data_IF_601907806995
#
_entry.id   IF_601907806995
#
_cell.length_a   1.000
_cell.length_b   1.000
_cell.length_c   1.000
_cell.angle_alpha   90.00
_cell.angle_beta   90.00
_cell.angle_gamma   90.00
#
_symmetry.space_group_name_H-M   'P 1'
#
loop_
_entity.id
_entity.type
_entity.pdbx_description
1 polymer ?
#
# COMPACT_ATOMS: atom_id res chain seq x y z
N UNK A 1 -26.22 -23.14 15.21
CA UNK A 1 -24.84 -23.24 14.43
C UNK A 1 -23.68 -21.94 14.26
N UNK A 2 -22.79 -22.12 14.61
CA UNK A 2 -21.36 -21.52 14.20
C UNK A 2 -21.19 -20.81 12.70
N UNK A 3 -21.67 -19.70 12.88
CA UNK A 3 -21.66 -18.92 11.51
C UNK A 3 -20.39 -19.13 10.66
N UNK A 4 -20.20 -19.95 9.32
CA UNK A 4 -19.01 -19.80 8.80
C UNK A 4 -18.31 -19.05 8.89
N UNK A 5 -17.18 -18.63 8.66
CA UNK A 5 -16.02 -17.27 8.89
C UNK A 5 -15.77 -16.91 7.07
N UNK A 6 -15.71 -15.84 6.70
CA UNK A 6 -15.70 -15.52 5.86
C UNK A 6 -14.79 -15.87 4.96
N UNK A 7 -14.97 -15.68 3.97
CA UNK A 7 -13.97 -15.98 2.94
C UNK A 7 -13.60 -14.62 2.18
N UNK A 8 -11.78 -14.65 1.43
CA UNK A 8 -11.42 -13.56 0.74
C UNK A 8 -12.25 -12.94 -0.05
N UNK A 9 -12.84 -13.82 -1.27
CA UNK A 9 -14.14 -12.93 -1.61
C UNK A 9 -15.29 -12.31 -0.96
N UNK A 10 -15.50 -12.33 0.06
CA UNK A 10 -16.49 -11.84 0.58
C UNK A 10 -16.28 -10.45 1.27
N UNK A 11 -14.47 -10.44 1.76
CA UNK A 11 -13.50 -9.34 2.30
C UNK A 11 -14.02 -8.92 1.80
N UNK A 12 -12.62 -8.83 0.22
CA UNK A 12 -12.25 -7.70 -0.67
C UNK A 12 -12.97 -7.94 -1.86
N UNK A 13 -14.17 -8.34 -2.25
CA UNK A 13 -15.29 -8.86 -3.12
C UNK A 13 -14.08 -9.66 -4.38
N UNK A 14 -14.55 -9.65 -5.75
CA UNK A 14 -13.90 -10.08 -6.96
C UNK A 14 -13.52 -9.32 -8.22
N UNK A 15 -12.32 -9.10 -8.86
CA UNK A 15 -12.40 -8.36 -9.60
C UNK A 15 -12.99 -8.58 -10.62
N UNK A 16 -13.27 -7.51 -11.77
CA UNK A 16 -14.33 -7.60 -13.12
C UNK A 16 -14.22 -8.92 -13.81
N UNK A 17 -12.97 -9.59 -13.52
CA UNK A 17 -12.42 -10.84 -14.25
C UNK A 17 -13.13 -11.90 -13.18
N UNK A 18 -13.28 -11.79 -11.89
CA UNK A 18 -13.68 -12.93 -11.35
C UNK A 18 -13.06 -13.32 -10.39
N UNK A 19 -11.68 -12.65 -10.07
CA UNK A 19 -10.54 -13.29 -9.20
C UNK A 19 -10.44 -11.87 -7.93
N UNK A 20 -9.95 -12.91 -7.38
CA UNK A 20 -9.35 -11.89 -5.77
C UNK A 20 -8.88 -10.89 -5.92
N UNK A 21 -8.67 -9.57 -5.83
CA UNK A 21 -7.98 -7.85 -6.04
C UNK A 21 -6.59 -9.00 -5.38
N UNK A 22 -5.49 -8.27 -6.35
CA UNK A 22 -4.27 -7.94 -5.78
C UNK A 22 -3.91 -6.71 -5.92
N UNK A 23 -3.00 -6.05 -5.00
CA UNK A 23 -2.48 -4.97 -5.45
C UNK A 23 -1.26 -4.58 -6.55
N UNK A 24 -0.45 -5.26 -6.42
CA UNK A 24 0.39 -5.97 -7.99
C UNK A 24 -0.55 -5.64 -9.06
N UNK A 25 -1.67 -6.27 -9.46
CA UNK A 25 -2.67 -5.79 -10.67
C UNK A 25 -3.08 -4.39 -10.50
N UNK A 26 -3.79 -3.65 -9.78
CA UNK A 26 -3.71 -2.86 -9.27
C UNK A 26 -3.26 -1.40 -9.81
N UNK A 27 -2.20 -1.67 -9.11
CA UNK A 27 -0.84 -0.83 -9.56
C UNK A 27 -0.57 -0.30 -10.81
N UNK A 28 -0.57 -1.76 -11.27
CA UNK A 28 0.08 -2.24 -12.67
C UNK A 28 -1.08 -1.35 -13.84
N UNK A 29 -2.42 -2.11 -13.89
CA UNK A 29 -3.66 -1.59 -14.35
C UNK A 29 -3.70 -0.18 -14.12
N UNK A 30 -3.34 0.72 -13.61
CA UNK A 30 -3.80 2.12 -12.91
C UNK A 30 -3.04 3.06 -14.59
N UNK A 31 -3.84 3.91 -14.94
CA UNK A 31 -3.06 4.23 -16.11
C UNK A 31 -2.95 6.00 -15.25
N UNK A 32 -1.69 5.70 -15.08
CA UNK A 32 -0.89 6.87 -14.57
C UNK A 32 -1.19 8.33 -15.41
N UNK A 33 -1.10 7.85 -17.07
CA UNK A 33 -1.12 9.25 -18.12
C UNK A 33 -2.38 10.36 -17.99
N UNK A 34 -3.13 9.72 -16.98
CA UNK A 34 -4.72 10.64 -16.83
C UNK A 34 -4.37 11.88 -15.99
N UNK A 35 -3.79 13.28 -16.19
CA UNK A 35 -4.26 14.06 -15.42
C UNK A 35 -5.02 14.11 -14.08
N UNK A 36 -5.92 14.31 -14.31
CA UNK A 36 -7.06 14.53 -13.28
C UNK A 36 -7.29 13.40 -12.19
N UNK A 37 -6.76 11.69 -12.40
CA UNK A 37 -6.95 11.22 -11.85
C UNK A 37 -6.00 10.10 -11.28
N UNK A 38 -5.79 10.09 -9.47
CA UNK A 38 -5.12 9.06 -9.15
C UNK A 38 -5.02 8.06 -8.68
N UNK A 39 -4.08 6.88 -8.72
CA UNK A 39 -4.31 5.68 -7.63
C UNK A 39 -4.84 5.62 -6.10
N UNK A 40 -6.06 5.50 -6.05
CA UNK A 40 -6.81 5.29 -4.27
C UNK A 40 -7.10 4.31 -4.39
N UNK A 41 -6.79 4.03 -3.25
CA UNK A 41 -6.87 1.79 -3.03
C UNK A 41 -6.83 2.78 -1.21
N UNK A 42 -8.50 2.30 -0.27
CA UNK A 42 -8.71 2.36 0.56
C UNK A 42 -8.01 1.25 1.35
N UNK A 43 -7.80 -0.07 0.59
CA UNK A 43 -7.07 -1.18 1.02
C UNK A 43 -7.22 -1.98 0.22
N UNK A 44 -6.15 -2.54 -0.23
CA UNK A 44 -6.32 -4.11 -1.38
C UNK A 44 -5.01 -5.14 -0.49
N UNK A 45 -5.84 -6.32 -0.65
CA UNK A 45 -4.65 -7.28 -0.42
C UNK A 45 -3.97 -7.77 -1.21
N UNK A 46 -2.79 -8.32 -0.03
CA UNK A 46 -1.35 -8.80 -1.39
C UNK A 46 -0.81 -10.38 -0.79
N UNK A 47 -1.05 -11.33 -1.41
CA UNK A 47 -0.99 -12.71 -1.12
C UNK A 47 0.03 -13.56 -1.68
N UNK A 48 1.10 -12.28 -2.48
CA UNK A 48 2.79 -13.10 -2.53
C UNK A 48 2.31 -14.51 -2.90
N UNK A 49 3.30 -15.22 -2.03
CA UNK A 49 2.51 -16.74 -2.32
C UNK A 49 1.61 -17.60 -1.53
N UNK A 50 1.23 -16.72 -1.20
CA UNK A 50 0.11 -17.77 -0.44
C UNK A 50 -1.51 -18.04 -1.08
N UNK A 51 -1.48 -19.04 -1.23
CA UNK A 51 -2.05 -19.72 -1.87
C UNK A 51 -3.10 -21.27 -0.89
N UNK A 52 -4.16 -21.91 -1.46
CA UNK A 52 -4.85 -22.83 -0.75
C UNK A 52 -3.57 -24.05 -0.46
N UNK A 53 -2.81 -24.15 -1.22
CA UNK A 53 -1.46 -25.29 -1.00
C UNK A 53 -0.68 -24.92 -0.11
N UNK A 54 -0.06 -23.64 0.10
CA UNK A 54 0.49 -23.27 0.82
C UNK A 54 -0.15 -23.06 2.17
N UNK A 55 -1.11 -22.42 2.28
CA UNK A 55 -2.11 -22.48 3.29
C UNK A 55 -1.84 -23.96 4.05
N UNK A 56 -1.97 -25.03 3.18
CA UNK A 56 -2.46 -26.53 3.98
C UNK A 56 -0.48 -26.63 5.10
N UNK A 57 -0.01 -26.08 4.51
CA UNK A 57 1.80 -26.59 4.77
C UNK A 57 2.11 -25.98 6.22
N UNK A 58 1.03 -24.87 6.36
CA UNK A 58 1.26 -23.73 7.16
C UNK A 58 0.84 -23.58 8.78
N UNK A 59 1.65 -23.29 9.74
CA UNK A 59 1.81 -23.43 10.67
C UNK A 59 0.18 -22.86 11.21
N UNK A 60 -0.05 -24.03 12.48
CA UNK A 60 -1.87 -23.73 12.86
C UNK A 60 -1.87 -22.34 13.53
N UNK A 61 -1.00 -21.95 14.34
CA UNK A 61 -1.03 -20.54 15.06
C UNK A 61 -1.14 -18.89 13.56
N UNK A 62 -0.90 -19.44 12.47
CA UNK A 62 -0.34 -18.41 11.52
C UNK A 62 -2.19 -19.00 10.85
N UNK A 63 -2.71 -19.79 10.58
CA UNK A 63 -3.35 -20.19 9.85
C UNK A 63 -4.67 -19.72 10.84
N UNK A 64 -4.76 -20.01 12.35
CA UNK A 64 -5.82 -19.05 13.16
C UNK A 64 -5.68 -17.72 13.01
N UNK A 65 -4.81 -16.90 13.20
CA UNK A 65 -4.42 -15.74 13.00
C UNK A 65 -4.94 -15.28 11.26
N UNK A 66 -4.95 -15.93 10.17
CA UNK A 66 -5.42 -15.54 9.30
C UNK A 66 -6.62 -15.35 9.03
N UNK A 67 -7.63 -16.67 10.32
CA UNK A 67 -8.63 -16.46 9.93
C UNK A 67 -9.21 -15.88 10.67
N UNK A 68 -8.98 -15.29 11.89
CA UNK A 68 -9.32 -14.49 12.75
C UNK A 68 -9.27 -13.09 12.67
N UNK A 69 -8.01 -12.43 11.67
CA UNK A 69 -7.82 -11.54 11.04
C UNK A 69 -8.61 -10.91 9.97
N UNK A 70 -9.07 -11.94 9.44
CA UNK A 70 -10.20 -11.93 7.91
C UNK A 70 -11.24 -11.91 8.51
N UNK A 71 -11.81 -12.31 9.39
CA UNK A 71 -12.93 -12.63 9.80
C UNK A 71 -13.48 -10.80 10.69
N UNK A 72 -12.44 -10.33 11.56
CA UNK A 72 -12.36 -9.02 12.42
C UNK A 72 -12.05 -8.20 10.75
N UNK A 73 -11.79 -7.82 9.90
CA UNK A 73 -11.85 -7.13 8.71
C UNK A 73 -13.18 -7.64 8.07
N UNK A 74 -13.70 -8.62 7.79
CA UNK A 74 -14.78 -8.75 7.42
C UNK A 74 -16.23 -8.30 8.47
N UNK A 75 -15.80 -7.88 9.65
CA UNK A 75 -16.94 -7.71 10.52
C UNK A 75 -16.93 -5.80 10.23
N UNK A 76 -16.12 -5.40 9.80
CA UNK A 76 -16.00 -3.88 9.04
C UNK A 76 -17.02 -4.17 7.90
N UNK A 77 -18.11 -2.27 8.31
CA UNK A 77 -18.43 -2.24 7.26
C UNK A 77 -17.76 -1.51 5.88
N UNK A 78 -18.17 -2.42 4.94
CA UNK A 78 -17.24 -2.68 3.78
C UNK A 78 -17.00 -0.73 3.18
N UNK A 79 -17.71 0.21 3.39
CA UNK A 79 -17.64 1.56 3.03
C UNK A 79 -16.82 2.25 3.84
N UNK A 80 -15.76 1.61 5.37
CA UNK A 80 -15.05 2.01 6.33
C UNK A 80 -13.99 1.11 6.68
N UNK A 81 -13.96 -0.20 5.96
CA UNK A 81 -12.69 -0.82 5.28
C UNK A 81 -11.32 -0.11 4.74
N UNK A 82 -10.94 0.69 5.28
CA UNK A 82 -9.56 1.68 5.09
C UNK A 82 -8.38 1.28 6.03
N UNK A 83 -7.02 1.91 5.54
CA UNK A 83 -6.37 1.63 5.78
C UNK A 83 -5.98 1.77 7.81
N UNK A 84 -6.64 3.14 8.40
CA UNK A 84 -6.76 3.34 9.56
C UNK A 84 -7.78 2.69 10.42
N UNK A 85 -8.87 2.24 10.32
CA UNK A 85 -10.07 1.19 10.27
C UNK A 85 -8.93 -0.55 10.67
N UNK A 86 -8.81 -0.96 9.44
CA UNK A 86 -7.75 -2.17 9.72
C UNK A 86 -6.98 -1.91 10.62
N UNK A 87 -6.07 -0.97 10.47
CA UNK A 87 -4.66 -1.07 11.25
C UNK A 87 -5.09 -0.94 13.11
N UNK A 88 -6.59 -0.40 13.06
CA UNK A 88 -7.35 0.32 14.52
C UNK A 88 -7.81 -1.64 15.16
N UNK A 89 -8.18 -2.01 14.05
CA UNK A 89 -8.55 -3.43 14.29
C UNK A 89 -7.59 -4.52 14.53
N UNK A 90 -6.43 -4.59 13.93
CA UNK A 90 -5.52 -5.74 14.03
C UNK A 90 -4.84 -4.84 15.14
N UNK A 91 -4.61 -3.87 16.37
CA UNK A 91 -4.43 -3.54 17.32
C UNK A 91 -5.05 -4.08 18.20
N UNK A 92 -6.20 -4.12 18.56
CA UNK A 92 -7.39 -4.52 19.15
C UNK A 92 -7.65 -6.22 19.11
N UNK A 93 -7.01 -6.89 18.30
CA UNK A 93 -6.86 -8.39 17.96
C UNK A 93 -6.19 -9.21 19.11
N UNK A 94 -6.82 -9.59 19.29
CA UNK A 94 -6.87 -10.76 21.33
C UNK A 94 -5.42 -11.70 20.15
N UNK A 95 -5.75 -12.33 19.01
CA UNK A 95 -4.94 -13.37 18.56
C UNK A 95 -3.70 -12.67 18.06
N UNK A 96 -3.25 -11.60 17.98
CA UNK A 96 -1.80 -11.27 17.28
C UNK A 96 -1.56 -10.00 18.45
N UNK A 97 0.25 -9.80 18.13
CA UNK A 97 0.83 -8.67 19.12
C UNK A 97 1.31 -7.96 17.92
N UNK A 98 2.03 -6.70 18.40
CA UNK A 98 2.73 -6.40 17.72
C UNK A 98 4.07 -6.68 17.42
N UNK A 99 4.99 -6.60 16.09
CA UNK A 99 5.97 -7.47 16.12
C UNK A 99 7.22 -5.97 15.88
N UNK A 100 8.07 -5.70 16.89
CA UNK A 100 8.72 -4.23 16.46
C UNK A 100 7.91 -2.96 16.85
N UNK A 101 8.65 -1.73 16.46
CA UNK A 101 8.35 -1.03 16.00
C UNK A 101 7.31 -0.59 14.87
N UNK A 102 6.46 0.85 15.35
CA UNK A 102 5.74 1.14 13.69
C UNK A 102 7.14 1.97 13.61
N UNK A 103 6.56 1.54 11.61
CA UNK A 103 7.64 2.39 10.87
C UNK A 103 6.32 3.64 10.21
N UNK A 104 6.67 5.28 10.43
CA UNK A 104 6.52 5.65 10.39
C UNK A 104 7.94 7.11 9.37
N UNK A 105 7.50 7.00 8.20
CA UNK A 105 8.97 7.65 7.19
C UNK A 105 8.23 8.62 6.33
N UNK A 106 8.47 9.86 6.33
CA UNK A 106 8.14 10.54 5.25
C UNK A 106 9.79 11.02 4.91
N UNK A 107 9.29 11.59 3.19
CA UNK A 107 10.24 12.16 3.13
C UNK A 107 9.98 13.05 1.66
N UNK A 108 10.79 13.93 0.99
CA UNK A 108 11.19 14.62 0.10
C UNK A 108 11.66 14.49 -1.03
N UNK A 109 11.56 14.55 -2.20
CA UNK A 109 12.47 14.46 -3.70
C UNK A 109 11.86 16.03 -4.21
N UNK A 110 13.10 16.98 -3.95
CA UNK A 110 12.82 18.52 -4.18
C UNK A 110 14.09 18.46 -5.82
N UNK A 111 13.37 19.41 -6.40
CA UNK A 111 13.69 19.78 -8.09
C UNK A 111 14.01 20.98 -7.62
N UNK A 112 15.09 22.01 -8.04
CA UNK A 112 15.45 22.82 -8.37
C UNK A 112 15.02 23.65 -10.12
N UNK A 113 14.54 24.55 -10.11
CA UNK A 113 14.53 25.41 -11.83
C UNK A 113 15.20 24.95 -12.72
N UNK A 114 16.56 25.08 -12.62
CA UNK A 114 17.60 24.27 -13.29
C UNK A 114 18.03 22.81 -13.74
N UNK A 115 16.59 22.02 -13.04
CA UNK A 115 17.28 20.44 -13.29
C UNK A 115 16.01 20.11 -13.47
N UNK A 116 14.86 20.79 -14.09
CA UNK A 116 13.47 20.97 -15.03
C UNK A 116 13.14 19.13 -15.11
N UNK A 117 12.14 18.48 -14.71
CA UNK A 117 11.91 17.51 -15.17
C UNK A 117 11.35 17.82 -17.03
N UNK A 118 12.63 17.64 -17.79
CA UNK A 118 12.32 18.08 -19.58
C UNK A 118 10.88 17.96 -19.90
N UNK A 119 10.75 18.67 -20.85
CA UNK A 119 9.20 18.86 -21.33
C UNK A 119 9.17 17.84 -23.01
N UNK A 120 10.31 16.72 -23.16
CA UNK A 120 9.39 16.17 -24.25
C UNK A 120 9.14 14.78 -24.54
N UNK A 121 8.58 14.84 -22.85
CA UNK A 121 7.64 13.55 -22.48
C UNK A 121 8.58 12.30 -22.38
N UNK A 122 9.50 11.96 -22.79
CA UNK A 122 10.79 10.81 -21.87
C UNK A 122 11.19 11.44 -21.12
N UNK A 123 10.73 10.04 -19.44
CA UNK A 123 11.55 10.89 -18.68
C UNK A 123 12.85 10.76 -18.86
N UNK A 124 14.01 11.46 -18.22
CA UNK A 124 15.26 11.11 -18.23
C UNK A 124 15.63 10.08 -17.28
N UNK A 125 16.30 9.26 -18.13
CA UNK A 125 16.76 7.95 -17.24
C UNK A 125 17.25 8.11 -16.03
N UNK A 126 17.88 9.22 -15.96
CA UNK A 126 18.45 9.97 -14.63
C UNK A 126 17.62 10.10 -13.41
N UNK A 127 16.14 10.80 -14.46
CA UNK A 127 15.30 11.62 -13.38
C UNK A 127 14.54 10.20 -12.65
N UNK A 128 14.04 9.49 -13.29
CA UNK A 128 13.16 8.40 -13.39
C UNK A 128 14.40 7.34 -12.32
N UNK A 129 15.38 7.20 -12.04
CA UNK A 129 16.58 6.92 -11.41
C UNK A 129 16.64 6.95 -10.09
N UNK A 130 16.62 8.43 -10.28
CA UNK A 130 16.44 9.19 -8.72
C UNK A 130 15.53 9.33 -8.23
N UNK A 131 14.39 8.92 -8.68
CA UNK A 131 12.85 9.02 -8.24
C UNK A 131 13.00 7.50 -7.92
N UNK A 132 13.48 6.66 -8.77
CA UNK A 132 13.20 5.28 -7.95
C UNK A 132 14.08 5.21 -7.05
N UNK A 133 15.68 5.48 -7.07
CA UNK A 133 15.88 5.23 -5.89
C UNK A 133 15.56 5.45 -4.23
N UNK A 134 15.43 7.38 -4.61
CA UNK A 134 14.62 7.91 -3.45
C UNK A 134 13.44 6.82 -2.66
N UNK A 135 12.11 6.64 -3.47
CA UNK A 135 11.34 5.65 -3.31
C UNK A 135 11.70 4.89 -2.71
N UNK A 136 12.61 3.82 -3.18
CA UNK A 136 13.21 2.51 -2.65
C UNK A 136 14.09 2.40 -1.25
N UNK A 137 14.53 3.74 -0.92
CA UNK A 137 15.00 4.26 0.37
C UNK A 137 13.81 4.61 1.02
N UNK A 138 12.76 5.42 0.97
CA UNK A 138 11.40 5.61 1.72
C UNK A 138 11.04 4.60 2.08
N UNK A 139 10.51 3.57 1.06
CA UNK A 139 10.05 2.38 1.50
C UNK A 139 11.03 1.14 2.26
N UNK A 140 12.45 1.53 2.10
CA UNK A 140 13.23 0.47 2.44
C UNK A 140 12.83 -1.18 2.87
N UNK A 141 12.42 -1.82 2.04
CA UNK A 141 11.33 -3.22 2.89
C UNK A 141 11.25 -3.19 1.30
N UNK A 142 11.88 -4.35 0.76
CA UNK A 142 11.90 -5.38 -0.40
C UNK A 142 10.37 -6.07 -0.48
N UNK A 143 9.91 -6.29 0.63
CA UNK A 143 8.70 -7.05 -0.02
C UNK A 143 7.61 -6.15 -0.10
N UNK A 144 7.57 -4.97 0.54
CA UNK A 144 6.39 -4.27 -0.26
C UNK A 144 6.79 -3.69 -1.20
N UNK A 145 7.68 -3.46 -1.91
CA UNK A 145 8.18 -2.75 -3.23
C UNK A 145 8.10 -4.22 -4.23
N UNK A 146 8.02 -5.64 -3.84
CA UNK A 146 7.90 -6.47 -4.54
C UNK A 146 6.37 -6.97 -4.78
N UNK A 147 5.36 -6.64 -3.34
CA UNK A 147 4.19 -6.73 -3.57
C UNK A 147 3.10 -5.64 -4.36
N UNK A 148 3.53 -4.02 -4.29
CA UNK A 148 2.81 -3.26 -5.09
C UNK A 148 3.66 -2.88 -6.32
N UNK A 149 4.71 -3.69 -6.91
CA UNK A 149 4.86 -3.64 -8.32
C UNK A 149 5.42 -2.30 -8.63
N UNK A 150 5.54 -1.65 -8.11
CA UNK A 150 6.00 0.27 -8.21
C UNK A 150 7.32 -0.09 -8.33
N UNK A 151 7.15 -0.28 -9.72
CA UNK A 151 8.95 -0.44 -10.14
C UNK A 151 9.41 1.04 -11.07
N UNK A 152 10.35 1.09 -11.74
CA UNK A 152 11.09 1.75 -12.20
C UNK A 152 10.04 2.72 -13.52
N UNK A 153 9.69 2.15 -14.16
CA UNK A 153 8.75 2.08 -15.12
C UNK A 153 6.95 3.28 -14.44
N UNK A 154 6.77 2.41 -13.46
CA UNK A 154 5.27 2.98 -12.80
C UNK A 154 5.48 4.14 -12.43
N UNK A 155 6.83 4.30 -11.94
CA UNK A 155 7.60 5.87 -10.94
C UNK A 155 7.98 6.67 -12.10
N UNK A 156 8.28 6.11 -13.31
CA UNK A 156 8.69 6.71 -14.72
C UNK A 156 7.31 7.59 -14.95
N UNK A 157 6.40 6.83 -14.99
CA UNK A 157 4.70 7.26 -15.31
C UNK A 157 4.65 8.29 -14.17
N UNK A 158 4.71 7.44 -12.84
CA UNK A 158 4.37 8.64 -12.11
C UNK A 158 4.75 10.10 -12.43
N UNK A 159 6.22 9.44 -12.12
CA UNK A 159 7.34 11.23 -12.85
C UNK A 159 6.44 11.95 -14.05
N UNK A 160 6.42 11.43 -15.29
CA UNK A 160 6.02 11.99 -16.15
C UNK A 160 4.32 13.19 -16.07
N UNK A 161 3.55 11.95 -15.71
CA UNK A 161 2.12 12.74 -14.76
C UNK A 161 2.78 13.66 -14.01
N UNK A 162 3.74 13.98 -13.12
CA UNK A 162 3.81 14.81 -11.72
C UNK A 162 4.49 16.27 -12.75
N UNK A 163 5.10 15.50 -14.01
CA UNK A 163 5.94 16.76 -14.47
C UNK A 163 4.74 17.57 -15.70
N UNK A 164 3.52 16.81 -16.08
CA UNK A 164 2.83 17.24 -17.14
C UNK A 164 1.90 18.09 -15.64
N UNK A 165 1.82 17.45 -14.88
CA UNK A 165 0.66 18.03 -13.60
C UNK A 165 1.60 19.80 -13.39
N UNK A 166 3.31 19.54 -13.29
CA UNK A 166 3.74 20.40 -12.92
C UNK A 166 3.61 21.30 -13.63
N UNK A 167 3.65 21.13 -15.24
CA UNK A 167 3.52 22.08 -16.49
C UNK A 167 2.42 23.01 -16.01
N UNK A 168 1.15 22.02 -16.06
CA UNK A 168 -0.12 22.46 -15.96
C UNK A 168 0.04 23.40 -15.02
N UNK A 169 0.18 23.19 -13.45
CA UNK A 169 0.82 24.18 -12.43
C UNK A 169 1.38 25.47 -13.48
N UNK A 170 2.54 25.20 -14.08
CA UNK A 170 3.68 26.39 -14.39
C UNK A 170 2.63 27.46 -14.98
N UNK A 171 1.41 27.16 -16.31
CA UNK A 171 0.79 27.41 -16.32
C UNK A 171 -0.36 28.54 -15.46
N UNK A 172 -0.35 27.94 -14.74
CA UNK A 172 -1.42 28.49 -13.81
C UNK A 172 -0.24 29.60 -12.45
N UNK A 173 0.88 29.17 -12.34
CA UNK A 173 1.88 29.54 -11.54
C UNK A 173 2.13 31.24 -11.79
N UNK A 174 1.55 32.06 -13.11
CA UNK A 174 1.78 33.54 -12.98
C UNK A 174 1.27 34.35 -11.77
N UNK A 175 0.41 33.36 -10.85
CA UNK A 175 0.07 34.30 -9.63
C UNK A 175 0.64 33.05 -8.18
N UNK A 176 0.96 33.71 -7.41
CA UNK A 176 1.45 33.28 -5.71
C UNK A 176 0.78 31.93 -5.43
N UNK A 177 0.83 30.70 -5.88
CA UNK A 177 -0.05 29.92 -5.55
C UNK A 177 0.83 28.68 -5.09
N UNK A 178 0.97 27.88 -3.81
CA UNK A 178 1.60 26.62 -3.40
C UNK A 178 0.60 25.42 -4.21
N UNK A 179 0.82 24.50 -5.03
CA UNK A 179 0.17 23.61 -5.46
C UNK A 179 -0.05 22.65 -5.19
N UNK A 180 -0.92 21.08 -4.27
CA UNK A 180 0.11 19.79 -4.38
C UNK A 180 -1.43 18.88 -4.88
N UNK A 181 -0.59 17.89 -5.27
CA UNK A 181 -1.75 16.90 -6.35
C UNK A 181 -1.50 15.59 -5.70
N UNK A 182 -2.11 14.63 -4.78
CA UNK A 182 -1.57 13.51 -4.56
C UNK A 182 -2.02 12.42 -5.64
N UNK A 183 -1.00 11.43 -5.87
CA UNK A 183 -0.68 10.84 -7.20
C UNK A 183 -0.98 9.19 -6.74
N UNK A 184 -0.65 9.08 -5.48
CA UNK A 184 -0.80 7.42 -5.33
C UNK A 184 -1.11 7.81 -3.91
N UNK A 185 -2.69 7.43 -3.30
CA UNK A 185 -2.54 6.71 -1.76
C UNK A 185 -3.48 5.49 -1.66
N UNK A 186 -2.55 4.68 -1.36
CA UNK A 186 -2.66 2.78 -0.82
C UNK A 186 -2.69 2.58 0.07
N UNK A 187 -3.68 2.00 0.73
CA UNK A 187 -3.98 0.94 1.61
C UNK A 187 -3.65 -0.80 1.75
N UNK A 188 -2.58 -1.28 2.39
CA UNK A 188 -2.12 -2.50 2.11
C UNK A 188 -2.44 -3.45 2.78
N UNK A 189 -3.07 -5.10 2.65
CA UNK A 189 -2.91 -5.68 3.97
C UNK A 189 -2.21 -6.85 3.35
N UNK A 190 -0.96 -7.03 3.63
CA UNK A 190 -0.12 -8.29 3.25
C UNK A 190 -0.26 -9.47 4.19
N UNK A 191 -1.39 -10.26 3.73
CA UNK A 191 -0.87 -11.65 4.10
C UNK A 191 0.12 -12.31 4.50
N UNK A 192 0.26 -13.51 5.40
CA UNK A 192 1.50 -14.36 5.40
C UNK A 192 1.82 -15.28 4.34
N UNK A 193 2.53 -15.71 4.07
CA UNK A 193 3.31 -16.96 3.26
C UNK A 193 4.60 -17.74 3.64
N UNK A 194 4.71 -18.63 2.68
CA UNK A 194 5.83 -19.55 3.28
C UNK A 194 6.83 -18.96 3.21
N UNK A 195 7.09 -17.57 2.65
CA UNK A 195 8.38 -17.10 3.16
C UNK A 195 8.63 -16.38 3.76
N UNK A 196 7.45 -15.88 4.28
CA UNK A 196 7.40 -14.80 5.47
C UNK A 196 6.27 -15.08 6.23
N UNK A 197 6.50 -16.15 7.08
CA UNK A 197 5.78 -16.38 8.31
C UNK A 197 5.26 -15.38 9.27
N UNK A 198 5.13 -14.27 8.48
CA UNK A 198 4.58 -13.28 10.01
C UNK A 198 3.66 -12.69 9.21
N UNK A 199 2.62 -11.91 9.93
CA UNK A 199 1.42 -10.57 9.10
C UNK A 199 2.65 -9.35 8.66
N UNK A 200 2.95 -10.06 7.66
CA UNK A 200 3.91 -8.56 7.01
C UNK A 200 3.00 -7.19 6.57
N UNK A 201 2.94 -6.66 7.39
CA UNK A 201 2.28 -5.31 7.42
C UNK A 201 1.01 -4.94 6.78
N UNK A 202 0.34 -4.32 7.69
CA UNK A 202 -0.85 -3.31 7.47
C UNK A 202 -0.20 -2.15 7.05
N UNK A 203 -0.10 -1.45 5.51
CA UNK A 203 1.29 -0.48 5.31
C UNK A 203 0.38 0.39 4.24
N UNK A 204 1.06 1.96 4.41
CA UNK A 204 -0.14 2.48 3.67
C UNK A 204 1.20 3.41 2.89
N UNK A 205 1.07 3.58 1.51
CA UNK A 205 2.12 4.62 0.71
C UNK A 205 1.24 5.35 0.06
N UNK A 206 1.59 6.70 0.45
CA UNK A 206 1.17 8.22 -0.19
C UNK A 206 1.87 8.85 -1.05
N UNK A 207 2.04 9.25 -2.15
CA UNK A 207 2.98 10.34 -2.78
C UNK A 207 2.12 11.48 -3.28
N UNK A 208 2.41 12.72 -2.99
CA UNK A 208 1.98 13.98 -3.61
C UNK A 208 3.19 14.60 -4.15
N UNK A 209 2.81 15.33 -5.48
CA UNK A 209 3.48 15.88 -6.31
C UNK A 209 3.28 17.34 -5.96
N UNK A 210 3.75 18.38 -5.97
CA UNK A 210 4.05 19.44 -4.87
C UNK A 210 4.79 20.63 -6.14
N UNK A 211 4.53 22.16 -6.10
CA UNK A 211 5.31 22.87 -6.20
C UNK A 211 4.89 24.08 -5.65
N UNK A 212 6.34 25.06 -5.40
CA UNK A 212 6.45 26.59 -4.57
C UNK A 212 6.93 27.11 -5.42
N UNK A 213 6.72 28.46 -5.41
CA UNK A 213 6.96 29.57 -6.20
C UNK A 213 7.33 30.91 -5.44
N UNK A 214 8.57 30.72 -5.00
CA UNK A 214 8.67 32.16 -4.26
C UNK A 214 9.39 33.41 -5.34
N UNK A 215 8.66 34.58 -5.69
CA UNK A 215 9.11 35.95 -6.01
C UNK A 215 9.32 36.74 -5.06
N UNK A 216 10.89 37.11 -5.60
CA UNK A 216 11.50 38.37 -4.64
C UNK A 216 12.05 39.13 -5.31
N UNK A 217 11.11 40.18 -5.78
CA UNK A 217 11.24 41.69 -6.66
C UNK A 217 11.82 41.47 -7.83
N UNK A 218 12.95 40.91 -7.99
CA UNK A 218 14.20 40.69 -9.54
C UNK A 218 13.87 39.21 -9.27
N UNK A 219 14.18 38.27 -8.60
CA UNK A 219 14.78 36.42 -8.65
C UNK A 219 13.34 35.49 -8.86
N UNK A 220 13.55 34.80 -9.69
CA UNK A 220 11.80 33.77 -8.98
C UNK A 220 12.43 32.82 -8.23
N UNK A 221 12.31 31.89 -7.36
CA UNK A 221 12.94 30.67 -7.04
C UNK A 221 11.59 29.56 -7.29
N UNK A 222 11.17 29.19 -8.11
CA UNK A 222 10.41 27.89 -8.19
C UNK A 222 11.30 26.02 -8.04
N UNK A 223 10.60 25.84 -6.69
CA UNK A 223 10.70 24.49 -6.24
C UNK A 223 9.88 23.48 -6.58
N UNK A 224 10.12 22.25 -7.10
CA UNK A 224 8.87 21.30 -7.27
C UNK A 224 9.68 19.93 -6.85
N UNK A 225 8.66 19.36 -6.69
CA UNK A 225 9.09 17.90 -6.18
C UNK A 225 7.58 16.95 -5.70
N UNK A 226 8.28 16.09 -5.03
CA UNK A 226 7.30 14.60 -4.41
C UNK A 226 7.48 14.61 -3.02
N UNK A 227 6.56 14.35 -2.25
CA UNK A 227 6.27 14.02 -0.89
C UNK A 227 5.95 12.54 -1.18
N UNK A 228 6.53 11.73 -0.20
CA UNK A 228 6.07 10.34 -0.27
C UNK A 228 6.32 10.19 1.62
N UNK A 229 5.08 9.59 1.73
CA UNK A 229 5.17 8.76 3.35
C UNK A 229 4.57 7.19 3.19
N UNK A 230 5.31 6.91 3.52
CA UNK A 230 5.52 5.24 3.93
C UNK A 230 4.73 4.69 5.87
N UNK A 231 4.15 4.25 5.66
CA UNK A 231 3.37 3.81 6.79
C UNK A 231 3.37 2.04 7.15
N UNK A 232 4.02 1.83 7.96
CA UNK A 232 4.04 -0.05 8.64
C UNK A 232 3.79 -0.31 9.58
N UNK A 233 2.90 -1.48 10.08
CA UNK A 233 3.11 -2.19 11.50
C UNK A 233 2.85 -3.62 11.14
N UNK A 234 3.54 -4.32 11.58
CA UNK A 234 4.00 -5.82 11.66
C UNK A 234 3.20 -6.43 12.77
N UNK A 235 2.44 -7.47 12.76
CA UNK A 235 1.58 -8.51 13.91
C UNK A 235 2.68 -9.98 13.71
N UNK A 236 2.36 -10.39 14.55
CA UNK A 236 2.94 -11.98 15.03
C UNK A 236 1.49 -12.48 15.55
N UNK A 237 1.48 -13.94 15.43
CA UNK A 237 0.42 -14.64 16.44
C UNK A 237 0.96 -14.27 17.79
N UNK A 238 -0.02 -14.19 18.71
CA UNK A 238 0.05 -14.21 20.21
C UNK A 238 -0.36 -15.59 20.74
N UNK A 239 1.18 -16.26 20.39
CA UNK A 239 0.80 -17.83 21.13
C UNK A 239 0.43 -18.13 22.47
N UNK A 240 0.63 -17.31 23.55
CA UNK A 240 -0.52 -17.32 24.55
C UNK A 240 -1.83 -17.50 24.58
N UNK A 241 -2.19 -16.64 23.82
CA UNK A 241 -3.61 -16.74 23.28
C UNK A 241 -4.41 -17.76 22.76
N UNK A 242 -3.38 -18.35 21.37
CA UNK A 242 -3.73 -19.49 20.65
C UNK A 242 -3.53 -20.56 21.10
N UNK A 243 -2.58 -20.42 21.87
CA UNK A 243 -2.54 -22.10 22.78
C UNK A 243 -3.29 -22.50 24.23
N UNK A 244 -4.06 -21.36 24.27
CA UNK A 244 -5.50 -21.46 25.35
C UNK A 244 -6.41 -21.60 25.26
N UNK A 245 -6.74 -21.54 23.50
CA UNK A 245 -7.84 -21.70 23.22
C UNK A 245 -8.32 -23.03 23.09
N UNK A 246 -9.87 -23.47 23.30
CA UNK A 246 -10.38 -24.62 23.39
C UNK A 246 -9.83 -25.49 21.90
N UNK A 247 -9.64 -27.06 22.13
CA UNK A 247 -9.59 -27.76 20.79
C UNK A 247 -10.51 -27.27 19.27
N UNK A 248 -11.91 -27.13 19.91
CA UNK A 248 -12.84 -26.84 19.12
C UNK A 248 -13.17 -25.99 18.01
N UNK A 249 -12.40 -24.79 19.02
CA UNK A 249 -12.32 -22.89 18.42
C UNK A 249 -10.87 -23.27 17.48
N UNK A 250 -9.82 -23.92 18.18
CA UNK A 250 -8.55 -23.91 16.92
C UNK A 250 -9.42 -24.46 15.84
N UNK A 251 -9.96 -26.04 15.85
CA UNK A 251 -9.92 -27.05 14.61
C UNK A 251 -10.86 -26.18 13.76
N UNK A 252 -12.01 -24.77 14.55
CA UNK A 252 -12.51 -24.43 13.30
C UNK A 252 -11.93 -22.85 12.70
N UNK A 253 -11.14 -22.44 13.53
CA UNK A 253 -10.04 -21.31 12.77
C UNK A 253 -9.36 -22.10 11.64
N UNK A 254 -8.94 -23.39 12.28
CA UNK A 254 -8.03 -23.78 10.91
C UNK A 254 -8.74 -24.19 9.63
N UNK A 255 -9.81 -25.04 9.92
CA UNK A 255 -10.87 -25.50 9.13
C UNK A 255 -11.07 -24.11 8.09
N UNK A 256 -11.29 -22.70 8.91
CA UNK A 256 -11.81 -21.45 8.28
C UNK A 256 -10.51 -21.05 7.00
N UNK A 257 -9.53 -21.01 7.97
CA UNK A 257 -7.97 -20.81 7.08
C UNK A 257 -7.70 -21.36 5.73
N UNK A 258 -7.99 -22.67 5.88
CA UNK A 258 -7.70 -23.86 4.51
C UNK A 258 -8.97 -23.89 3.31
N UNK A 259 -10.14 -22.97 3.69
CA UNK A 259 -11.29 -22.67 3.37
C UNK A 259 -10.81 -21.38 2.48
N UNK A 260 -9.91 -20.64 2.99
CA UNK A 260 -9.91 -18.97 2.98
C UNK A 260 -10.47 -18.50 1.70
N UNK A 261 -9.91 -19.09 0.56
CA UNK A 261 -9.80 -18.59 -1.15
C UNK A 261 -11.33 -19.31 -1.67
N UNK A 262 -12.38 -19.92 -1.07
CA UNK A 262 -13.53 -20.93 -1.09
C UNK A 262 -13.43 -21.52 -2.17
#
# INVERSE_FOLDING_TARGET
MAAALPTLATVFGLSKDGQLPDIGKIVQGFDFSKSDDYLHCDLAPSFGKLSAAGLQDMDDELKIMIAGTTKLIGDIPKEKRNWDSVMASCMQNFLMEPDGDAIARADKLIKKSSENFQTDGSPKDQIVQEVSTWFSNLVSDMDVLAATKIDINVLGRIVASSGATIDSFESFFAKHEHHEQTMLDIGILRYPDIDHPYFKKVYRIKLTAWSDSQRILFHQEDDNGITGEFNSRRFKPRESVIKGMSDKARGAAINAANNLFG
#
